data_IF_586592371783
#
_entry.id   IF_586592371783
#
_cell.length_a   1.000
_cell.length_b   1.000
_cell.length_c   1.000
_cell.angle_alpha   90.00
_cell.angle_beta   90.00
_cell.angle_gamma   90.00
#
_symmetry.space_group_name_H-M   'P 1'
#
loop_
_entity.id
_entity.type
_entity.pdbx_description
1 polymer ?
#
# COMPACT_ATOMS: atom_id res chain seq x y z
N UNK A 1 -0.41 -8.11 27.58
CA UNK A 1 0.45 -8.62 26.14
C UNK A 1 0.13 -9.68 25.35
N UNK A 2 -1.23 -10.54 25.97
CA UNK A 2 -2.13 -11.44 24.99
C UNK A 2 -3.03 -10.36 23.53
N UNK A 3 -3.26 -9.03 24.12
CA UNK A 3 -3.87 -8.38 22.87
C UNK A 3 -2.50 -8.14 21.92
N UNK A 4 -1.55 -7.47 22.07
CA UNK A 4 -0.15 -7.54 21.46
C UNK A 4 0.15 -8.48 20.61
N UNK A 5 0.35 -9.45 21.15
CA UNK A 5 0.67 -10.74 20.26
C UNK A 5 -0.50 -10.88 18.87
N UNK A 6 -1.61 -11.13 19.41
CA UNK A 6 -2.64 -11.16 18.26
C UNK A 6 -2.67 -9.40 17.52
N UNK A 7 -2.32 -8.37 17.56
CA UNK A 7 -2.01 -7.47 16.30
C UNK A 7 -1.21 -7.51 16.04
N UNK A 8 0.04 -7.81 16.44
CA UNK A 8 1.14 -8.15 15.53
C UNK A 8 0.82 -9.29 14.31
N UNK A 9 0.36 -10.68 15.02
CA UNK A 9 -0.24 -11.44 13.50
C UNK A 9 -1.31 -10.68 12.90
N UNK A 10 -1.91 -10.02 12.99
CA UNK A 10 -3.28 -9.53 12.28
C UNK A 10 -2.47 -8.48 11.34
N UNK A 11 -1.44 -7.60 12.27
CA UNK A 11 -0.56 -7.28 10.80
C UNK A 11 0.15 -7.53 9.82
N UNK A 12 0.69 -9.10 10.52
CA UNK A 12 1.53 -9.79 9.31
C UNK A 12 0.74 -10.21 8.86
N UNK A 13 0.03 -11.13 8.74
CA UNK A 13 -1.30 -11.64 8.39
C UNK A 13 -1.71 -10.89 7.00
N UNK A 14 -1.92 -9.65 7.40
CA UNK A 14 -2.38 -8.02 6.13
C UNK A 14 -1.57 -7.86 5.53
N UNK A 15 -0.12 -7.47 6.23
CA UNK A 15 1.08 -7.34 5.47
C UNK A 15 1.31 -7.99 4.28
N UNK A 16 1.45 -9.49 4.70
CA UNK A 16 1.81 -10.59 3.99
C UNK A 16 0.86 -10.99 2.50
N UNK A 17 -0.45 -10.81 2.93
CA UNK A 17 -1.42 -10.58 1.33
C UNK A 17 -1.38 -9.58 0.73
N UNK A 18 -1.05 -8.32 1.57
CA UNK A 18 -1.22 -7.01 0.92
C UNK A 18 0.10 -7.11 -0.12
N UNK A 19 1.56 -7.58 0.02
CA UNK A 19 2.68 -7.70 -0.35
C UNK A 19 2.32 -8.62 -1.72
N UNK A 20 2.13 -9.90 -1.20
CA UNK A 20 1.67 -11.00 -1.85
C UNK A 20 0.96 -10.68 -3.58
N UNK A 21 -0.26 -10.02 -3.03
CA UNK A 21 -0.86 -9.49 -4.03
C UNK A 21 -0.37 -8.54 -5.07
N UNK A 22 -0.27 -7.74 -4.46
CA UNK A 22 1.01 -6.66 -5.14
C UNK A 22 1.86 -6.91 -6.33
N UNK A 23 2.92 -7.83 -5.69
CA UNK A 23 3.86 -9.03 -6.28
C UNK A 23 2.93 -9.38 -7.59
N UNK A 24 1.64 -10.23 -7.04
CA UNK A 24 1.27 -11.15 -8.35
C UNK A 24 0.30 -10.06 -9.53
N UNK A 25 0.08 -8.63 -8.76
CA UNK A 25 -0.47 -7.63 -9.57
C UNK A 25 0.47 -6.71 -10.28
N UNK A 26 1.38 -6.43 -10.28
CA UNK A 26 2.93 -5.86 -11.05
C UNK A 26 3.20 -7.34 -11.94
N UNK A 27 3.49 -8.38 -11.50
CA UNK A 27 4.17 -9.24 -13.15
C UNK A 27 2.98 -9.82 -13.86
N UNK A 28 1.86 -10.00 -13.51
CA UNK A 28 0.59 -10.27 -14.40
C UNK A 28 -0.66 -9.54 -14.89
N UNK A 29 -0.27 -8.29 -14.35
CA UNK A 29 -1.12 -7.04 -15.13
C UNK A 29 -0.01 -6.15 -15.68
N UNK A 30 -0.81 -5.45 -16.63
CA UNK A 30 -0.06 -4.00 -16.97
C UNK A 30 -0.99 -2.90 -16.22
N UNK A 31 -0.19 -1.66 -16.42
CA UNK A 31 -1.13 -0.35 -15.82
C UNK A 31 -2.60 -0.30 -16.53
N UNK A 32 -3.68 0.27 -15.77
CA UNK A 32 -5.01 0.30 -16.46
C UNK A 32 -5.83 -1.03 -16.77
N UNK A 33 -5.03 -2.09 -16.80
CA UNK A 33 -5.59 -3.42 -16.74
C UNK A 33 -6.72 -3.82 -15.74
N UNK A 34 -7.71 -4.37 -16.27
CA UNK A 34 -8.68 -4.96 -15.63
C UNK A 34 -9.36 -6.21 -15.57
N UNK A 35 -9.72 -6.98 -14.25
CA UNK A 35 -10.58 -8.11 -14.03
C UNK A 35 -11.46 -8.04 -13.67
N UNK A 36 -12.86 -8.24 -14.43
CA UNK A 36 -14.04 -8.80 -13.54
C UNK A 36 -14.18 -9.35 -13.22
N UNK A 37 -14.42 -9.95 -11.43
CA UNK A 37 -14.60 -10.47 -10.24
C UNK A 37 -15.67 -10.72 -10.05
N UNK A 38 -16.58 -9.62 -9.94
CA UNK A 38 -18.45 -9.86 -9.86
C UNK A 38 -18.96 -9.03 -10.46
N UNK A 39 -18.95 -9.41 -11.85
CA UNK A 39 -19.83 -8.54 -13.04
C UNK A 39 -18.81 -7.07 -12.83
N UNK A 40 -19.65 -5.98 -13.01
CA UNK A 40 -19.26 -4.55 -12.73
C UNK A 40 -18.93 -4.19 -11.20
N UNK A 41 -19.59 -4.52 -10.70
CA UNK A 41 -19.35 -4.06 -9.25
C UNK A 41 -18.03 -4.32 -8.27
N UNK A 42 -17.14 -5.71 -8.53
CA UNK A 42 -16.01 -5.74 -8.02
C UNK A 42 -15.23 -6.13 -9.10
N UNK A 43 -13.98 -5.00 -9.10
CA UNK A 43 -13.25 -4.78 -10.26
C UNK A 43 -11.79 -4.94 -9.69
N UNK A 44 -11.00 -5.95 -9.85
CA UNK A 44 -9.52 -6.08 -9.54
C UNK A 44 -8.80 -4.79 -11.15
N UNK A 45 -8.44 -3.32 -10.51
CA UNK A 45 -8.13 -2.98 -11.79
C UNK A 45 -6.85 -2.20 -11.48
N UNK A 46 -5.91 -2.84 -12.39
CA UNK A 46 -4.06 -2.48 -11.78
C UNK A 46 -3.86 -0.38 -11.45
N UNK A 47 -3.83 -0.30 -10.59
CA UNK A 47 -3.44 1.36 -10.33
C UNK A 47 -2.21 1.70 -9.77
N UNK A 48 -1.15 2.48 -9.88
CA UNK A 48 -0.09 3.14 -9.87
C UNK A 48 -0.14 4.52 -9.31
N UNK A 49 -0.05 4.66 -8.08
CA UNK A 49 -0.66 6.42 -7.51
C UNK A 49 0.84 6.45 -6.77
N UNK A 50 1.35 7.85 -7.29
CA UNK A 50 2.63 8.55 -6.20
C UNK A 50 2.67 8.40 -4.94
N UNK A 51 1.08 8.14 -4.55
CA UNK A 51 0.74 8.29 -2.78
C UNK A 51 0.10 9.14 -2.28
N UNK A 52 -1.00 9.71 -3.32
CA UNK A 52 -1.67 11.30 -2.74
C UNK A 52 -2.84 10.34 -3.01
N UNK A 53 -3.72 10.61 -1.85
CA UNK A 53 -5.39 10.23 -1.65
C UNK A 53 -5.78 11.73 -2.47
N UNK A 54 -6.96 11.53 -2.85
CA UNK A 54 -8.06 12.63 -3.57
C UNK A 54 -7.17 13.53 -4.55
N UNK A 55 -6.42 12.98 -5.78
CA UNK A 55 -5.53 14.02 -6.51
C UNK A 55 -4.95 14.95 -5.72
N UNK A 56 -4.51 15.19 -5.31
CA UNK A 56 -3.59 16.18 -5.01
C UNK A 56 -2.39 15.72 -4.38
N UNK A 57 -2.00 16.09 -5.90
CA UNK A 57 -0.78 15.95 -6.50
C UNK A 57 0.29 17.12 -5.99
N UNK A 58 1.13 17.13 -5.38
CA UNK A 58 2.15 17.90 -5.05
C UNK A 58 3.23 17.78 -6.09
N UNK A 59 2.89 18.98 -6.93
CA UNK A 59 3.35 19.35 -8.36
C UNK A 59 5.21 20.12 -8.33
N UNK A 60 5.62 19.90 -7.30
CA UNK A 60 6.96 20.49 -6.50
C UNK A 60 8.25 18.74 -6.61
N UNK A 61 8.99 18.86 -7.55
CA UNK A 61 10.32 17.93 -7.35
C UNK A 61 10.53 17.22 -6.28
N UNK A 62 10.37 17.23 -5.33
CA UNK A 62 10.30 17.10 -3.79
C UNK A 62 8.80 16.00 -3.37
N UNK A 63 7.75 16.30 -3.82
CA UNK A 63 6.53 15.92 -3.81
C UNK A 63 6.11 15.23 -3.65
N UNK A 64 6.26 13.81 -4.16
CA UNK A 64 6.77 12.26 -3.70
C UNK A 64 7.30 11.87 -2.88
N UNK A 65 8.60 12.80 -2.25
CA UNK A 65 9.55 11.95 -1.00
C UNK A 65 9.08 12.50 0.22
N UNK A 66 8.47 13.72 0.17
CA UNK A 66 7.65 14.62 1.05
C UNK A 66 6.62 13.85 1.54
N UNK A 67 5.82 13.12 0.27
CA UNK A 67 4.48 12.21 0.77
C UNK A 67 5.15 10.72 1.55
N UNK A 68 5.96 10.26 1.25
CA UNK A 68 6.85 9.39 1.44
C UNK A 68 7.20 9.25 2.51
N UNK A 69 7.77 10.57 3.14
CA UNK A 69 8.36 10.31 4.41
C UNK A 69 7.51 11.10 5.44
N UNK A 70 6.37 11.85 5.19
CA UNK A 70 5.46 12.08 5.78
C UNK A 70 4.50 11.08 6.18
N UNK A 71 4.46 10.14 5.23
CA UNK A 71 3.67 8.55 5.84
C UNK A 71 4.51 7.71 6.40
N UNK A 72 5.83 8.18 6.65
CA UNK A 72 6.62 6.92 7.38
C UNK A 72 6.31 8.05 8.85
N UNK A 73 6.57 9.45 9.28
CA UNK A 73 6.06 9.61 9.91
C UNK A 73 4.81 9.87 10.83
N UNK A 74 3.45 9.21 9.72
CA UNK A 74 2.39 9.25 10.42
C UNK A 74 2.20 7.61 11.01
N UNK A 75 2.88 6.76 10.23
CA UNK A 75 2.84 5.44 10.72
C UNK A 75 3.54 5.21 12.21
N UNK A 76 4.46 5.81 12.11
CA UNK A 76 5.47 5.70 13.93
C UNK A 76 3.90 6.27 14.85
N UNK A 77 3.40 7.41 14.42
CA UNK A 77 2.46 8.07 15.42
C UNK A 77 1.31 7.17 15.60
N UNK A 78 0.94 6.37 14.06
CA UNK A 78 -0.39 5.23 14.42
C UNK A 78 0.76 4.07 15.36
N UNK A 79 1.34 3.59 15.43
CA UNK A 79 1.79 2.30 15.79
C UNK A 79 2.14 3.05 17.18
N UNK A 80 2.57 4.43 17.80
CA UNK A 80 2.62 4.35 19.58
C UNK A 80 1.52 4.67 19.74
N UNK A 81 0.40 5.01 19.24
CA UNK A 81 -0.95 5.37 19.49
C UNK A 81 -1.34 3.92 19.65
N UNK A 82 -1.77 2.68 18.78
CA UNK A 82 -1.43 1.41 19.17
C UNK A 82 -1.38 0.52 19.93
N UNK A 83 -0.16 0.88 20.48
CA UNK A 83 0.93 0.49 21.43
C UNK A 83 0.11 0.92 23.02
N UNK A 84 -0.02 2.37 23.18
CA UNK A 84 -1.06 3.14 23.88
C UNK A 84 -2.34 2.38 24.60
N UNK A 85 -2.99 2.43 23.61
CA UNK A 85 -4.16 1.92 23.68
C UNK A 85 -4.33 0.53 24.10
N UNK A 86 -3.14 -0.32 23.60
CA UNK A 86 -3.53 -1.89 23.76
C UNK A 86 -3.04 -1.79 25.10
N UNK A 87 -1.67 -0.65 25.41
CA UNK A 87 -1.67 -1.06 27.49
C UNK A 87 -2.88 -0.21 28.49
N UNK A 88 -3.64 0.28 27.62
CA UNK A 88 -5.05 1.14 28.13
C UNK A 88 -5.78 -0.14 28.50
N UNK A 89 -5.86 -1.20 28.03
CA UNK A 89 -6.82 -2.47 27.86
C UNK A 89 -8.20 -1.82 27.11
N UNK A 90 -7.56 -0.75 25.93
CA UNK A 90 -8.75 -0.85 25.05
C UNK A 90 -9.39 -2.03 23.87
N UNK A 91 -10.84 -1.58 23.94
CA UNK A 91 -11.60 -2.35 23.31
C UNK A 91 -11.01 -3.53 22.27
N UNK A 92 -11.26 -5.00 22.26
CA UNK A 92 -10.60 -6.00 21.72
C UNK A 92 -10.87 -5.55 19.73
N UNK A 93 -12.19 -4.98 19.51
CA UNK A 93 -12.36 -4.52 17.94
C UNK A 93 -11.61 -2.96 17.46
N UNK A 94 -11.71 -2.51 18.61
CA UNK A 94 -10.87 -0.87 18.12
C UNK A 94 -9.36 -1.25 17.62
N UNK A 95 -8.81 -2.23 18.72
CA UNK A 95 -7.27 -2.44 18.52
C UNK A 95 -7.08 -3.23 17.00
N UNK A 96 -8.19 -4.06 16.42
CA UNK A 96 -8.06 -5.09 15.51
C UNK A 96 -7.79 -3.84 14.18
N UNK A 97 -9.26 -2.85 14.20
CA UNK A 97 -9.38 -1.73 13.43
C UNK A 97 -8.20 -1.04 13.04
N UNK A 98 -7.32 -0.73 14.26
CA UNK A 98 -6.34 0.30 14.54
C UNK A 98 -5.44 -0.82 13.53
N UNK A 99 -5.15 -1.99 14.06
CA UNK A 99 -3.98 -3.27 13.66
C UNK A 99 -4.24 -3.53 11.98
N UNK A 100 -5.26 -2.97 11.77
CA UNK A 100 -5.81 -2.89 9.75
C UNK A 100 -4.94 -1.93 9.33
N UNK A 101 -5.30 -0.42 10.06
CA UNK A 101 -5.18 0.46 9.40
C UNK A 101 -3.62 0.49 9.33
N UNK A 102 -2.71 0.35 10.58
CA UNK A 102 -1.62 0.44 10.11
C UNK A 102 -0.48 -0.84 9.58
N UNK A 103 -1.26 -1.73 9.59
CA UNK A 103 -1.02 -2.71 8.38
C UNK A 103 -0.75 -2.47 6.86
N UNK A 104 -1.71 -1.52 6.42
CA UNK A 104 -2.07 -1.52 5.14
C UNK A 104 -1.10 0.11 5.01
N UNK A 105 -1.05 0.88 5.76
CA UNK A 105 -0.03 1.99 5.92
C UNK A 105 1.24 1.44 5.54
N UNK A 106 1.91 0.58 6.45
CA UNK A 106 2.99 -0.19 6.55
C UNK A 106 3.47 -0.43 5.13
N UNK A 107 2.56 -1.20 4.34
CA UNK A 107 2.46 -1.95 2.78
C UNK A 107 2.80 -0.58 1.97
N UNK A 108 1.81 0.45 2.59
CA UNK A 108 1.95 1.73 1.17
C UNK A 108 3.11 2.32 1.43
N UNK A 109 4.16 1.45 2.57
CA UNK A 109 5.64 2.57 2.59
C UNK A 109 6.01 1.33 2.70
N UNK A 110 6.31 0.24 2.34
CA UNK A 110 7.15 -0.54 1.66
C UNK A 110 6.86 -0.72 0.08
N UNK A 111 5.99 -0.68 -0.68
CA UNK A 111 6.14 -0.09 -2.11
C UNK A 111 6.48 1.61 -2.25
N UNK A 112 6.29 2.53 -1.38
CA UNK A 112 7.12 3.77 -1.80
C UNK A 112 8.68 3.88 -1.54
N UNK A 113 8.92 2.91 -0.69
CA UNK A 113 10.59 2.93 -0.24
C UNK A 113 11.37 1.75 -1.09
N UNK A 114 10.62 0.90 -1.95
CA UNK A 114 11.67 -0.39 -2.38
C UNK A 114 10.79 -0.65 -4.15
N UNK A 115 9.61 -0.56 -4.25
CA UNK A 115 8.72 -0.69 -5.68
C UNK A 115 9.59 0.00 -6.48
N UNK A 116 9.67 1.32 -6.63
CA UNK A 116 10.57 1.99 -7.25
C UNK A 116 12.40 1.59 -7.97
N UNK A 117 12.76 0.62 -6.66
CA UNK A 117 13.76 0.21 -7.19
C UNK A 117 14.23 -1.08 -7.65
N UNK A 118 13.21 -2.22 -7.16
CA UNK A 118 13.20 -3.38 -7.79
C UNK A 118 12.01 -3.49 -8.87
N UNK A 119 11.35 -2.90 -9.08
CA UNK A 119 10.24 -3.10 -11.05
C UNK A 119 10.62 -2.65 -11.84
N UNK A 120 10.69 -2.64 -13.09
CA UNK A 120 10.58 -2.06 -14.31
C UNK A 120 9.10 -0.74 -14.16
N UNK A 121 9.07 0.11 -15.29
CA UNK A 121 7.81 0.58 -14.91
C UNK A 121 6.47 -0.42 -15.20
N UNK A 122 5.39 -0.43 -14.93
CA UNK A 122 3.96 -1.51 -15.46
C UNK A 122 3.55 -0.29 -17.05
N UNK A 123 4.14 0.47 -17.69
CA UNK A 123 3.78 1.16 -18.47
C UNK A 123 3.37 0.52 -20.07
N UNK A 124 1.95 0.16 -20.33
CA UNK A 124 1.80 -0.71 -21.63
C UNK A 124 3.05 -2.33 -21.49
N UNK A 125 3.03 -2.64 -20.62
CA UNK A 125 3.46 -4.05 -19.80
C UNK A 125 4.25 -4.57 -18.87
N UNK A 126 4.23 -5.72 -18.46
CA UNK A 126 4.23 -6.28 -17.30
C UNK A 126 5.53 -5.79 -16.40
N UNK A 127 5.66 -5.27 -15.32
CA UNK A 127 7.00 -4.86 -14.54
C UNK A 127 7.89 -6.33 -14.27
N UNK A 128 8.86 -6.83 -14.55
CA UNK A 128 10.43 -7.12 -14.17
C UNK A 128 10.37 -6.76 -13.18
N UNK A 129 10.68 -8.15 -12.18
CA UNK A 129 10.94 -7.54 -10.61
C UNK A 129 12.68 -8.11 -11.16
N UNK A 130 13.41 -6.97 -10.58
CA UNK A 130 15.03 -6.90 -10.58
C UNK A 130 15.38 -6.60 -12.39
N UNK A 131 15.15 -5.93 -13.02
CA UNK A 131 15.62 -5.41 -14.24
C UNK A 131 17.05 -4.56 -14.15
N UNK A 132 17.90 -5.43 -15.23
CA UNK A 132 19.41 -5.63 -15.34
C UNK A 132 19.80 -4.17 -15.36
N UNK A 133 18.83 -3.12 -15.63
CA UNK A 133 19.06 -1.12 -16.15
C UNK A 133 18.85 -0.88 -14.75
N UNK A 134 18.27 -1.84 -13.48
CA UNK A 134 17.73 -1.54 -12.43
C UNK A 134 16.21 -0.87 -12.68
N UNK A 135 15.53 -0.90 -11.50
CA UNK A 135 14.47 0.10 -11.24
C UNK A 135 13.39 1.45 -11.98
N UNK A 136 12.33 1.51 -12.14
CA UNK A 136 11.59 2.39 -12.82
C UNK A 136 12.59 4.00 -11.49
N UNK A 137 12.46 3.79 -10.18
CA UNK A 137 13.05 4.34 -9.35
C UNK A 137 14.12 4.75 -8.25
N UNK A 138 13.87 5.45 -7.54
CA UNK A 138 15.15 4.99 -6.53
C UNK A 138 14.40 4.92 -5.05
N UNK A 139 14.59 4.70 -3.83
CA UNK A 139 14.15 4.93 -2.59
C UNK A 139 13.65 5.71 -2.25
N UNK A 140 12.50 5.34 -1.62
CA UNK A 140 11.28 6.58 -1.34
C UNK A 140 10.41 7.08 -2.29
N UNK A 141 10.70 7.03 -4.09
CA UNK A 141 10.39 7.27 -5.37
C UNK A 141 9.15 5.71 -5.58
N UNK A 142 9.30 4.83 -4.98
CA UNK A 142 8.00 3.61 -5.46
C UNK A 142 6.51 4.34 -5.53
N UNK A 143 5.98 3.72 -6.39
CA UNK A 143 4.35 3.92 -6.42
C UNK A 143 3.44 2.70 -5.99
N UNK A 144 2.48 3.08 -4.78
CA UNK A 144 1.83 2.32 -4.29
C UNK A 144 0.96 1.78 -5.58
N UNK A 145 0.70 0.61 -4.90
CA UNK A 145 0.55 -0.47 -5.94
C UNK A 145 -1.41 -0.80 -5.56
N UNK A 146 -2.44 -0.08 -6.49
CA UNK A 146 -3.57 -0.31 -5.78
C UNK A 146 -4.26 -0.97 -6.80
N UNK A 147 -5.30 -1.78 -6.51
CA UNK A 147 -6.21 -2.70 -7.09
C UNK A 147 -7.47 -3.37 -6.97
N UNK A 148 -8.03 -2.67 -5.71
CA UNK A 148 -9.52 -3.20 -5.83
C UNK A 148 -10.14 -1.61 -5.76
N UNK A 149 -11.16 -2.05 -7.13
CA UNK A 149 -11.91 -1.12 -7.23
C UNK A 149 -13.67 -1.18 -7.51
N UNK A 150 -14.19 -1.00 -6.99
CA UNK A 150 -16.34 -0.76 -6.33
C UNK A 150 -16.56 0.30 -6.90
N UNK A 151 -17.21 0.42 -8.34
CA UNK A 151 -17.51 1.66 -8.86
C UNK A 151 -18.83 1.58 -8.03
N UNK A 152 -19.20 2.37 -6.75
CA UNK A 152 -20.36 3.09 -5.67
C UNK A 152 -20.91 3.98 -6.52
N UNK A 153 -20.74 5.05 -7.51
CA UNK A 153 -21.34 5.60 -8.18
C UNK A 153 -21.01 6.18 -9.43
N UNK A 154 -21.59 5.54 -10.49
CA UNK A 154 -21.62 6.09 -11.81
C UNK A 154 -22.10 7.24 -12.14
N UNK A 155 -21.34 8.14 -12.37
CA UNK A 155 -21.60 9.57 -12.54
C UNK A 155 -21.45 9.43 -14.66
#
# INVERSE_FOLDING_TARGET
>A
MKNLKKSILIIFAILFVDQATKLWIKTHMYLGQEHQILGDWFIIHFTENNGMAFGLELEWIYGKLFLSVFRIAALFGIGWYLWSIINKGAHKGFVVCLSLIFAGALGNIIDSAFYGMIFSDSTYQLATLFPEEGGYGGFLYGRVVDMLYFPIIKG
#
